data_IF_542893444881
#
_entry.id   IF_542893444881
#
_cell.length_a   1.000
_cell.length_b   1.000
_cell.length_c   1.000
_cell.angle_alpha   90.00
_cell.angle_beta   90.00
_cell.angle_gamma   90.00
#
_symmetry.space_group_name_H-M   'P 1'
#
loop_
_entity.id
_entity.type
_entity.pdbx_description
1 polymer ?
2 non-polymer ?
3 non-polymer ?
4 non-polymer ?
5 non-polymer ?
6 water ?
#
# COMPACT_ATOMS: atom_id res chain seq x y z
N UNK A 14 9.26 12.38 -20.39
CA UNK A 14 9.21 13.36 -19.26
C UNK A 14 10.51 13.37 -18.47
N UNK A 15 11.04 12.19 -18.13
CA UNK A 15 12.33 12.07 -17.45
C UNK A 15 13.32 11.23 -18.24
N UNK A 16 14.59 11.42 -17.95
CA UNK A 16 15.69 10.63 -18.54
C UNK A 16 16.02 9.42 -17.67
N UNK A 17 16.24 8.26 -18.29
CA UNK A 17 16.55 7.02 -17.58
C UNK A 17 15.67 6.72 -16.33
N UNK A 18 14.35 6.58 -16.53
CA UNK A 18 13.47 6.33 -15.40
C UNK A 18 13.69 4.95 -14.80
N UNK A 19 13.65 4.83 -13.48
CA UNK A 19 13.84 3.54 -12.82
C UNK A 19 12.53 2.93 -12.39
N UNK A 20 11.43 3.60 -12.65
CA UNK A 20 10.10 3.13 -12.15
C UNK A 20 9.16 3.10 -13.33
N UNK A 21 9.52 2.26 -14.27
CA UNK A 21 8.84 2.23 -15.56
C UNK A 21 8.03 0.98 -15.80
N UNK A 22 8.65 -0.16 -15.55
CA UNK A 22 8.13 -1.46 -15.97
C UNK A 22 7.95 -2.32 -14.72
N UNK A 23 6.88 -3.12 -14.71
CA UNK A 23 6.67 -4.13 -13.71
C UNK A 23 6.96 -5.50 -14.28
N UNK A 24 7.80 -6.25 -13.59
CA UNK A 24 8.13 -7.61 -13.94
C UNK A 24 7.67 -8.56 -12.87
N UNK A 25 7.52 -9.84 -13.21
CA UNK A 25 7.27 -10.84 -12.21
C UNK A 25 8.44 -10.89 -11.21
N UNK A 26 8.13 -10.80 -9.93
CA UNK A 26 9.14 -10.84 -8.89
C UNK A 26 9.94 -12.14 -8.86
N UNK A 27 9.30 -13.23 -9.24
CA UNK A 27 9.96 -14.55 -9.16
C UNK A 27 10.89 -14.85 -10.33
N UNK A 28 10.59 -14.37 -11.52
CA UNK A 28 11.34 -14.73 -12.71
C UNK A 28 11.75 -13.61 -13.64
N UNK A 29 11.19 -12.41 -13.48
CA UNK A 29 11.51 -11.32 -14.39
C UNK A 29 10.71 -11.13 -15.66
N UNK A 30 9.73 -12.00 -15.89
CA UNK A 30 8.83 -11.82 -17.04
C UNK A 30 8.25 -10.42 -17.05
N UNK A 31 8.24 -9.79 -18.21
CA UNK A 31 7.64 -8.46 -18.37
C UNK A 31 6.14 -8.56 -18.19
N UNK A 32 5.54 -7.78 -17.31
CA UNK A 32 4.10 -7.88 -17.02
C UNK A 32 3.33 -6.59 -17.31
N UNK A 33 3.74 -5.44 -16.78
CA UNK A 33 2.98 -4.22 -17.07
C UNK A 33 3.87 -3.00 -16.98
N UNK A 34 3.27 -1.81 -16.95
CA UNK A 34 4.02 -0.57 -16.91
C UNK A 34 3.30 0.40 -16.00
N UNK A 35 4.05 1.30 -15.38
CA UNK A 35 3.43 2.31 -14.54
C UNK A 35 2.44 3.22 -15.32
N UNK A 36 2.77 3.46 -16.60
CA UNK A 36 1.91 4.25 -17.47
C UNK A 36 0.52 3.65 -17.62
N UNK A 37 0.39 2.34 -17.39
CA UNK A 37 -0.89 1.65 -17.55
C UNK A 37 -1.69 1.48 -16.26
N UNK A 38 -1.26 2.09 -15.17
CA UNK A 38 -2.08 2.10 -13.96
C UNK A 38 -3.47 2.71 -14.21
N UNK A 39 -4.50 2.11 -13.63
CA UNK A 39 -5.88 2.46 -13.92
C UNK A 39 -6.60 2.79 -12.61
N UNK A 40 -7.06 4.04 -12.43
CA UNK A 40 -7.74 4.40 -11.19
C UNK A 40 -9.20 3.98 -11.10
N UNK A 41 -9.46 2.69 -10.86
CA UNK A 41 -10.81 2.13 -10.70
C UNK A 41 -11.47 2.66 -9.45
N UNK A 42 -12.67 3.22 -9.56
CA UNK A 42 -13.29 3.89 -8.43
C UNK A 42 -12.44 4.97 -7.78
N UNK A 43 -11.58 5.64 -8.56
CA UNK A 43 -10.78 6.75 -8.07
C UNK A 43 -9.40 6.42 -7.52
N UNK A 44 -9.03 5.15 -7.49
CA UNK A 44 -7.75 4.74 -6.88
C UNK A 44 -7.22 3.57 -7.67
N UNK A 45 -5.94 3.57 -8.04
CA UNK A 45 -5.35 2.39 -8.65
C UNK A 45 -5.11 1.26 -7.65
N UNK A 46 -5.03 1.59 -6.36
CA UNK A 46 -4.85 0.59 -5.32
C UNK A 46 -6.14 0.23 -4.60
N UNK A 47 -6.40 -1.07 -4.49
CA UNK A 47 -7.56 -1.61 -3.78
C UNK A 47 -7.11 -2.71 -2.82
N UNK A 48 -7.39 -2.54 -1.52
CA UNK A 48 -7.01 -3.52 -0.54
C UNK A 48 -8.20 -4.41 -0.28
N UNK A 49 -8.03 -5.71 -0.46
CA UNK A 49 -9.14 -6.64 -0.53
C UNK A 49 -8.79 -7.94 0.17
N UNK A 50 -9.78 -8.75 0.52
CA UNK A 50 -9.50 -10.09 1.01
C UNK A 50 -10.35 -11.15 0.36
N UNK A 51 -9.78 -12.34 0.19
CA UNK A 51 -10.50 -13.45 -0.41
C UNK A 51 -11.24 -14.32 0.66
N UNK A 52 -11.96 -15.36 0.21
CA UNK A 52 -12.70 -16.18 1.20
C UNK A 52 -11.79 -16.97 2.16
N UNK A 53 -10.53 -17.16 1.80
CA UNK A 53 -9.56 -17.81 2.65
C UNK A 53 -8.90 -16.82 3.61
N UNK A 54 -9.36 -15.57 3.60
CA UNK A 54 -8.87 -14.53 4.50
C UNK A 54 -7.59 -13.85 4.09
N UNK A 55 -7.05 -14.18 2.91
CA UNK A 55 -5.79 -13.60 2.46
C UNK A 55 -6.07 -12.17 2.02
N UNK A 56 -5.23 -11.23 2.52
CA UNK A 56 -5.32 -9.83 2.15
C UNK A 56 -4.40 -9.56 0.96
N UNK A 57 -4.88 -8.78 0.00
CA UNK A 57 -4.08 -8.43 -1.18
C UNK A 57 -4.18 -6.94 -1.37
N UNK A 58 -3.02 -6.35 -1.67
CA UNK A 58 -2.99 -4.96 -2.12
C UNK A 58 -2.90 -5.09 -3.65
N UNK A 59 -4.01 -4.75 -4.28
CA UNK A 59 -4.18 -5.00 -5.71
C UNK A 59 -4.03 -3.65 -6.40
N UNK A 60 -3.20 -3.64 -7.44
CA UNK A 60 -3.06 -2.46 -8.30
C UNK A 60 -3.76 -2.79 -9.58
N UNK A 61 -4.60 -1.85 -10.05
CA UNK A 61 -5.34 -2.05 -11.27
C UNK A 61 -4.57 -1.47 -12.45
N UNK A 62 -4.50 -2.24 -13.53
CA UNK A 62 -3.82 -1.84 -14.76
C UNK A 62 -4.78 -2.01 -15.93
N UNK A 63 -4.72 -1.06 -16.87
CA UNK A 63 -5.52 -1.20 -18.08
C UNK A 63 -5.09 -2.37 -18.94
N UNK A 64 -3.79 -2.65 -18.91
CA UNK A 64 -3.14 -3.56 -19.80
C UNK A 64 -2.07 -4.32 -19.02
N UNK A 65 -1.82 -5.53 -19.44
CA UNK A 65 -0.73 -6.35 -18.95
C UNK A 65 -0.40 -7.35 -20.03
N UNK A 66 0.79 -7.93 -19.93
CA UNK A 66 1.30 -8.91 -20.87
C UNK A 66 2.00 -9.99 -20.09
N UNK A 67 2.36 -11.07 -20.74
CA UNK A 67 3.22 -12.08 -20.13
C UNK A 67 2.52 -12.96 -19.12
N UNK A 68 1.20 -12.87 -19.04
CA UNK A 68 0.40 -13.66 -18.10
C UNK A 68 -0.20 -14.82 -18.87
N UNK A 69 -0.75 -15.77 -18.12
CA UNK A 69 -1.59 -16.83 -18.68
C UNK A 69 -2.84 -16.82 -17.84
N UNK A 70 -3.98 -16.63 -18.52
CA UNK A 70 -5.27 -16.58 -17.85
C UNK A 70 -5.84 -17.97 -17.85
N UNK A 71 -6.27 -18.45 -16.68
CA UNK A 71 -6.62 -19.84 -16.51
C UNK A 71 -8.11 -19.96 -16.23
N UNK A 72 -8.74 -20.86 -16.97
CA UNK A 72 -10.15 -21.15 -16.77
C UNK A 72 -11.10 -20.14 -17.38
N UNK A 73 -12.37 -20.35 -17.10
CA UNK A 73 -13.43 -19.50 -17.57
C UNK A 73 -13.71 -18.45 -16.47
N UNK A 74 -14.26 -17.30 -16.86
CA UNK A 74 -14.53 -16.26 -15.88
C UNK A 74 -15.57 -16.64 -14.85
N UNK A 75 -15.45 -16.09 -13.64
CA UNK A 75 -16.43 -16.25 -12.58
C UNK A 75 -16.77 -14.93 -11.95
N UNK A 76 -18.04 -14.71 -11.63
CA UNK A 76 -18.46 -13.54 -10.88
C UNK A 76 -18.43 -13.71 -9.38
N UNK A 77 -18.16 -14.92 -8.89
CA UNK A 77 -18.28 -15.16 -7.45
C UNK A 77 -17.21 -14.41 -6.65
N UNK A 78 -17.68 -13.74 -5.62
CA UNK A 78 -16.82 -12.97 -4.68
C UNK A 78 -16.06 -11.83 -5.38
N UNK A 79 -16.48 -11.38 -6.57
CA UNK A 79 -15.73 -10.36 -7.26
C UNK A 79 -15.62 -9.09 -6.43
N UNK A 80 -14.41 -8.58 -6.32
CA UNK A 80 -14.14 -7.33 -5.61
C UNK A 80 -14.56 -6.11 -6.42
N UNK A 81 -14.90 -6.27 -7.70
CA UNK A 81 -15.22 -5.15 -8.58
C UNK A 81 -16.58 -5.41 -9.17
N UNK A 82 -17.53 -4.56 -8.77
CA UNK A 82 -18.91 -4.75 -9.18
C UNK A 82 -19.08 -4.77 -10.68
N UNK A 83 -19.77 -5.80 -11.16
CA UNK A 83 -20.04 -5.97 -12.58
C UNK A 83 -18.98 -6.69 -13.36
N UNK A 84 -17.89 -7.11 -12.71
CA UNK A 84 -16.81 -7.81 -13.41
C UNK A 84 -16.70 -9.26 -12.95
N UNK A 85 -16.39 -10.12 -13.90
CA UNK A 85 -16.07 -11.51 -13.66
C UNK A 85 -14.57 -11.61 -13.76
N UNK A 86 -14.00 -12.57 -13.06
CA UNK A 86 -12.53 -12.70 -12.97
C UNK A 86 -12.04 -14.03 -13.45
N UNK A 87 -10.79 -14.02 -13.90
CA UNK A 87 -10.04 -15.24 -14.17
C UNK A 87 -8.68 -15.07 -13.50
N UNK A 88 -8.18 -16.17 -12.98
CA UNK A 88 -6.83 -16.15 -12.36
C UNK A 88 -5.80 -15.84 -13.44
N UNK A 89 -4.85 -14.97 -13.09
CA UNK A 89 -3.75 -14.60 -13.98
C UNK A 89 -2.46 -15.10 -13.35
N UNK A 90 -1.81 -16.05 -14.02
CA UNK A 90 -0.51 -16.53 -13.60
C UNK A 90 0.55 -15.86 -14.46
N UNK A 91 1.74 -15.74 -13.90
CA UNK A 91 2.91 -15.43 -14.73
C UNK A 91 3.01 -16.51 -15.80
N UNK A 92 3.07 -16.08 -17.07
CA UNK A 92 3.11 -17.00 -18.17
C UNK A 92 4.41 -17.73 -18.29
N UNK A 93 5.44 -17.23 -17.62
CA UNK A 93 6.75 -17.84 -17.64
C UNK A 93 6.88 -18.84 -16.49
N UNK A 94 6.68 -18.39 -15.25
CA UNK A 94 6.97 -19.26 -14.09
C UNK A 94 5.77 -19.83 -13.31
N UNK A 95 4.56 -19.32 -13.62
CA UNK A 95 3.36 -19.83 -12.99
C UNK A 95 2.99 -19.16 -11.68
N UNK A 96 3.75 -18.18 -11.24
CA UNK A 96 3.45 -17.42 -10.01
C UNK A 96 2.07 -16.77 -10.18
N UNK A 97 1.26 -16.83 -9.12
CA UNK A 97 -0.05 -16.20 -9.20
C UNK A 97 0.10 -14.71 -9.01
N UNK A 98 -0.07 -13.93 -10.08
CA UNK A 98 0.18 -12.50 -10.03
C UNK A 98 -1.07 -11.66 -9.84
N UNK A 99 -2.24 -12.22 -10.12
CA UNK A 99 -3.47 -11.52 -9.88
C UNK A 99 -4.62 -12.10 -10.68
N UNK A 100 -5.45 -11.22 -11.24
CA UNK A 100 -6.66 -11.62 -11.94
C UNK A 100 -6.92 -10.70 -13.10
N UNK A 101 -7.55 -11.28 -14.13
CA UNK A 101 -8.07 -10.47 -15.21
C UNK A 101 -9.57 -10.33 -15.01
N UNK A 102 -10.06 -9.12 -15.17
CA UNK A 102 -11.48 -8.82 -14.97
C UNK A 102 -12.10 -8.48 -16.32
N UNK A 103 -13.28 -9.01 -16.58
CA UNK A 103 -14.01 -8.77 -17.82
C UNK A 103 -15.49 -8.73 -17.55
N UNK A 104 -16.20 -8.36 -18.60
CA UNK A 104 -17.65 -8.41 -18.58
C UNK A 104 -18.33 -7.22 -17.96
N UNK A 105 -17.57 -6.17 -17.65
CA UNK A 105 -18.11 -5.00 -16.98
C UNK A 105 -18.25 -3.84 -17.92
N UNK A 106 -18.15 -2.64 -17.37
CA UNK A 106 -18.44 -1.40 -18.12
C UNK A 106 -17.48 -0.32 -17.73
N UNK A 107 -16.90 0.34 -18.73
CA UNK A 107 -16.04 1.50 -18.55
C UNK A 107 -14.94 1.38 -17.49
N UNK A 108 -13.96 0.47 -17.69
CA UNK A 108 -13.74 -0.31 -18.86
C UNK A 108 -14.44 -1.67 -18.82
N UNK A 109 -14.53 -2.31 -19.97
CA UNK A 109 -15.05 -3.66 -20.03
C UNK A 109 -14.12 -4.66 -19.34
N UNK A 110 -12.83 -4.40 -19.43
CA UNK A 110 -11.80 -5.29 -18.91
C UNK A 110 -10.66 -4.51 -18.25
N UNK A 111 -9.99 -5.16 -17.30
CA UNK A 111 -8.75 -4.63 -16.72
C UNK A 111 -8.05 -5.78 -15.96
N UNK A 112 -6.85 -5.48 -15.45
CA UNK A 112 -6.11 -6.45 -14.63
C UNK A 112 -5.97 -5.91 -13.21
N UNK A 113 -6.21 -6.79 -12.24
CA UNK A 113 -5.87 -6.49 -10.84
C UNK A 113 -4.69 -7.34 -10.44
N UNK A 114 -3.52 -6.71 -10.25
CA UNK A 114 -2.31 -7.44 -9.97
C UNK A 114 -1.86 -7.19 -8.54
N UNK A 115 -1.27 -8.22 -7.95
CA UNK A 115 -0.83 -8.16 -6.54
C UNK A 115 0.51 -7.44 -6.48
N UNK A 116 0.51 -6.26 -5.87
CA UNK A 116 1.67 -5.34 -5.97
C UNK A 116 2.97 -5.98 -5.51
N UNK A 117 2.91 -6.69 -4.38
CA UNK A 117 4.12 -7.27 -3.79
C UNK A 117 4.61 -8.51 -4.52
N UNK A 118 3.93 -8.96 -5.57
CA UNK A 118 4.40 -10.05 -6.39
C UNK A 118 5.03 -9.56 -7.69
N UNK A 119 5.16 -8.24 -7.83
CA UNK A 119 5.81 -7.61 -8.98
C UNK A 119 7.07 -6.90 -8.50
N UNK A 120 8.03 -6.78 -9.40
CA UNK A 120 9.20 -5.90 -9.19
C UNK A 120 9.17 -4.74 -10.18
N UNK A 121 9.40 -3.52 -9.72
CA UNK A 121 9.34 -2.35 -10.57
C UNK A 121 10.75 -1.87 -10.93
N UNK A 122 10.96 -1.40 -12.15
CA UNK A 122 12.32 -1.03 -12.54
C UNK A 122 12.35 -0.36 -13.91
N UNK A 123 13.55 -0.20 -14.45
CA UNK A 123 13.72 0.61 -15.64
C UNK A 123 13.15 -0.04 -16.91
N UNK A 124 12.86 0.80 -17.91
CA UNK A 124 12.32 0.37 -19.21
C UNK A 124 13.19 -0.63 -20.01
N UNK A 125 12.56 -1.32 -20.96
CA UNK A 125 13.25 -2.30 -21.84
C UNK A 125 13.29 -1.81 -23.29
N UNK B 14 0.84 8.30 26.46
CA UNK B 14 2.03 9.16 26.20
C UNK B 14 3.23 8.31 25.79
N UNK B 15 4.09 8.91 24.97
CA UNK B 15 5.30 8.25 24.46
C UNK B 15 6.51 9.07 25.00
N UNK B 16 7.36 8.40 25.78
CA UNK B 16 8.49 9.05 26.43
C UNK B 16 9.77 8.82 25.65
N UNK B 17 9.73 7.91 24.69
CA UNK B 17 10.95 7.38 24.08
C UNK B 17 10.69 6.95 22.64
N UNK B 18 11.76 6.62 21.89
CA UNK B 18 11.58 5.99 20.58
C UNK B 18 10.94 4.61 20.74
N UNK B 19 10.10 4.21 19.80
CA UNK B 19 9.68 2.81 19.68
C UNK B 19 10.74 1.79 20.07
N UNK B 20 10.30 0.61 20.53
CA UNK B 20 11.19 -0.37 21.07
C UNK B 20 12.04 -1.00 20.00
N UNK B 21 11.65 -0.98 18.72
CA UNK B 21 12.38 -1.69 17.74
C UNK B 21 13.29 -0.94 16.75
N UNK B 22 14.45 -1.57 16.57
CA UNK B 22 15.51 -1.05 15.73
C UNK B 22 15.84 -2.08 14.66
N UNK B 23 16.43 -1.60 13.57
CA UNK B 23 16.99 -2.45 12.54
C UNK B 23 18.49 -2.39 12.62
N UNK B 24 19.11 -3.55 12.76
CA UNK B 24 20.55 -3.65 12.82
C UNK B 24 21.05 -4.32 11.57
N UNK B 25 22.33 -4.07 11.25
CA UNK B 25 22.96 -4.80 10.16
C UNK B 25 22.95 -6.29 10.52
N UNK B 26 22.46 -7.09 9.60
CA UNK B 26 22.35 -8.53 9.85
C UNK B 26 23.73 -9.20 10.00
N UNK B 27 24.74 -8.64 9.34
CA UNK B 27 26.08 -9.23 9.39
C UNK B 27 26.88 -8.90 10.63
N UNK B 28 26.76 -7.69 11.17
CA UNK B 28 27.58 -7.33 12.36
C UNK B 28 26.84 -6.77 13.57
N UNK B 29 25.56 -6.47 13.42
CA UNK B 29 24.78 -5.93 14.50
C UNK B 29 24.76 -4.44 14.73
N UNK B 30 25.45 -3.68 13.90
CA UNK B 30 25.48 -2.22 14.09
C UNK B 30 24.05 -1.73 13.96
N UNK B 31 23.57 -0.84 14.82
CA UNK B 31 22.33 -0.17 14.65
C UNK B 31 22.38 0.71 13.36
N UNK B 32 21.35 0.51 12.54
CA UNK B 32 21.21 1.22 11.26
C UNK B 32 20.00 2.12 11.20
N UNK B 33 18.80 1.63 11.50
CA UNK B 33 17.64 2.50 11.49
C UNK B 33 16.59 2.04 12.47
N UNK B 34 15.41 2.62 12.42
CA UNK B 34 14.42 2.38 13.45
C UNK B 34 13.05 2.28 12.79
N UNK B 35 12.18 1.48 13.38
CA UNK B 35 10.81 1.36 12.91
C UNK B 35 10.07 2.70 12.88
N UNK B 36 10.38 3.57 13.85
CA UNK B 36 9.75 4.90 13.91
C UNK B 36 10.06 5.73 12.65
N UNK B 37 11.13 5.39 11.94
CA UNK B 37 11.58 6.13 10.78
C UNK B 37 11.13 5.53 9.46
N UNK B 38 10.29 4.48 9.48
CA UNK B 38 9.74 3.98 8.24
C UNK B 38 8.97 5.06 7.47
N UNK B 39 9.16 5.08 6.16
CA UNK B 39 8.69 6.18 5.34
C UNK B 39 7.89 5.61 4.18
N UNK B 40 6.58 5.90 4.12
CA UNK B 40 5.76 5.35 3.02
C UNK B 40 5.87 6.13 1.70
N UNK B 41 6.98 5.96 1.00
CA UNK B 41 7.21 6.61 -0.30
C UNK B 41 6.28 6.06 -1.35
N UNK B 42 5.57 6.93 -2.06
CA UNK B 42 4.54 6.50 -2.97
C UNK B 42 3.48 5.61 -2.35
N UNK B 43 3.20 5.78 -1.06
CA UNK B 43 2.12 5.07 -0.37
C UNK B 43 2.49 3.74 0.29
N UNK B 44 3.76 3.34 0.20
CA UNK B 44 4.19 2.03 0.73
C UNK B 44 5.58 2.18 1.24
N UNK B 45 5.92 1.68 2.43
CA UNK B 45 7.32 1.63 2.83
C UNK B 45 8.11 0.53 2.13
N UNK B 46 7.43 -0.49 1.61
CA UNK B 46 8.10 -1.55 0.84
C UNK B 46 8.00 -1.36 -0.64
N UNK B 47 9.15 -1.47 -1.33
CA UNK B 47 9.22 -1.40 -2.77
C UNK B 47 10.07 -2.55 -3.27
N UNK B 48 9.48 -3.43 -4.06
CA UNK B 48 10.21 -4.48 -4.76
C UNK B 48 10.59 -3.92 -6.12
N UNK B 49 11.87 -3.96 -6.40
CA UNK B 49 12.47 -3.22 -7.51
C UNK B 49 13.52 -4.06 -8.19
N UNK B 50 13.90 -3.67 -9.41
CA UNK B 50 15.02 -4.33 -10.08
C UNK B 50 15.91 -3.28 -10.71
N UNK B 51 17.20 -3.58 -10.74
CA UNK B 51 18.18 -2.65 -11.32
C UNK B 51 18.40 -2.98 -12.83
N UNK B 52 19.26 -2.18 -13.52
CA UNK B 52 19.45 -2.42 -14.95
C UNK B 52 20.12 -3.77 -15.28
N UNK B 53 20.80 -4.37 -14.31
CA UNK B 53 21.40 -5.67 -14.48
C UNK B 53 20.42 -6.79 -14.18
N UNK B 54 19.18 -6.44 -13.87
CA UNK B 54 18.11 -7.41 -13.56
C UNK B 54 18.14 -7.99 -12.16
N UNK B 55 18.94 -7.43 -11.27
CA UNK B 55 18.95 -7.89 -9.87
C UNK B 55 17.70 -7.35 -9.17
N UNK B 56 16.99 -8.23 -8.46
CA UNK B 56 15.76 -7.84 -7.74
C UNK B 56 16.07 -7.58 -6.29
N UNK B 57 15.48 -6.53 -5.74
CA UNK B 57 15.66 -6.17 -4.32
C UNK B 57 14.34 -5.85 -3.69
N UNK B 58 14.19 -6.17 -2.41
CA UNK B 58 13.03 -5.75 -1.64
C UNK B 58 13.50 -4.71 -0.68
N UNK B 59 13.14 -3.46 -0.93
CA UNK B 59 13.64 -2.29 -0.25
C UNK B 59 12.58 -1.75 0.69
N UNK B 60 12.97 -1.37 1.88
CA UNK B 60 12.14 -0.62 2.83
C UNK B 60 12.67 0.79 2.91
N UNK B 61 11.79 1.77 2.88
CA UNK B 61 12.20 3.16 2.92
C UNK B 61 12.19 3.68 4.35
N UNK B 62 13.26 4.39 4.72
CA UNK B 62 13.40 5.00 6.05
C UNK B 62 13.78 6.46 5.88
N UNK B 63 13.29 7.33 6.72
CA UNK B 63 13.58 8.76 6.60
C UNK B 63 15.04 9.07 6.93
N UNK B 64 15.58 8.31 7.89
CA UNK B 64 16.93 8.52 8.39
C UNK B 64 17.56 7.17 8.63
N UNK B 65 18.87 7.17 8.77
CA UNK B 65 19.66 6.00 9.15
C UNK B 65 20.95 6.47 9.75
N UNK B 66 21.68 5.53 10.33
CA UNK B 66 22.98 5.80 10.93
C UNK B 66 23.86 4.62 10.69
N UNK B 67 25.15 4.84 10.89
CA UNK B 67 26.12 3.76 10.82
C UNK B 67 26.44 3.24 9.43
N UNK B 68 26.00 3.94 8.40
CA UNK B 68 26.30 3.54 7.03
C UNK B 68 27.47 4.38 6.51
N UNK B 69 28.00 3.98 5.37
CA UNK B 69 28.97 4.76 4.61
C UNK B 69 28.46 4.83 3.20
N UNK B 70 28.24 6.03 2.71
CA UNK B 70 27.74 6.28 1.38
C UNK B 70 28.93 6.45 0.45
N UNK B 71 28.92 5.73 -0.66
CA UNK B 71 30.08 5.64 -1.54
C UNK B 71 29.75 6.27 -2.88
N UNK B 72 30.66 7.09 -3.39
CA UNK B 72 30.54 7.64 -4.72
C UNK B 72 29.72 8.91 -4.75
N UNK B 73 29.63 9.49 -5.96
CA UNK B 73 28.84 10.70 -6.17
C UNK B 73 27.40 10.27 -6.46
N UNK B 74 26.42 11.10 -6.11
CA UNK B 74 25.02 10.76 -6.41
C UNK B 74 24.77 10.63 -7.91
N UNK B 75 23.85 9.72 -8.27
CA UNK B 75 23.50 9.50 -9.66
C UNK B 75 22.00 9.49 -9.78
N UNK B 76 21.50 10.11 -10.87
CA UNK B 76 20.11 10.04 -11.21
C UNK B 76 19.72 8.85 -12.07
N UNK B 77 20.71 8.11 -12.56
CA UNK B 77 20.45 7.02 -13.54
C UNK B 77 19.60 5.93 -12.98
N UNK B 78 18.45 5.63 -13.62
CA UNK B 78 17.55 4.56 -13.21
C UNK B 78 17.12 4.60 -11.76
N UNK B 79 17.04 5.81 -11.21
CA UNK B 79 16.53 5.95 -9.84
C UNK B 79 15.14 5.34 -9.71
N UNK B 80 14.94 4.52 -8.68
CA UNK B 80 13.63 3.93 -8.41
C UNK B 80 12.62 4.96 -7.87
N UNK B 81 13.10 6.15 -7.47
CA UNK B 81 12.26 7.16 -6.87
C UNK B 81 12.41 8.43 -7.66
N UNK B 82 11.36 8.78 -8.39
CA UNK B 82 11.39 9.91 -9.29
C UNK B 82 11.74 11.20 -8.54
N UNK B 83 12.68 11.93 -9.09
CA UNK B 83 13.11 13.18 -8.51
C UNK B 83 14.28 13.07 -7.54
N UNK B 84 14.76 11.85 -7.28
CA UNK B 84 15.89 11.64 -6.40
C UNK B 84 17.09 11.06 -7.12
N UNK B 85 18.28 11.41 -6.66
CA UNK B 85 19.53 10.79 -7.04
C UNK B 85 19.89 9.81 -5.91
N UNK B 86 20.65 8.79 -6.25
CA UNK B 86 21.06 7.76 -5.28
C UNK B 86 22.56 7.64 -5.12
N UNK B 87 22.92 7.13 -3.94
CA UNK B 87 24.29 6.71 -3.66
C UNK B 87 24.22 5.36 -2.94
N UNK B 88 25.13 4.48 -3.23
CA UNK B 88 25.20 3.18 -2.55
C UNK B 88 25.55 3.34 -1.07
N UNK B 89 24.86 2.58 -0.21
CA UNK B 89 25.04 2.63 1.24
C UNK B 89 25.55 1.29 1.76
N UNK B 90 26.74 1.29 2.32
CA UNK B 90 27.32 0.13 2.96
C UNK B 90 27.23 0.28 4.46
N UNK B 91 27.16 -0.83 5.17
CA UNK B 91 27.41 -0.77 6.61
C UNK B 91 28.80 -0.18 6.86
N UNK B 92 28.87 0.87 7.69
CA UNK B 92 30.13 1.53 7.99
C UNK B 92 31.10 0.65 8.79
N UNK B 93 30.53 -0.31 9.50
CA UNK B 93 31.27 -1.16 10.42
C UNK B 93 31.81 -2.39 9.72
N UNK B 94 30.98 -3.09 8.94
CA UNK B 94 31.42 -4.33 8.31
C UNK B 94 31.47 -4.35 6.77
N UNK B 95 30.93 -3.33 6.12
CA UNK B 95 30.95 -3.24 4.67
C UNK B 95 29.80 -3.90 3.92
N UNK B 96 28.87 -4.53 4.64
CA UNK B 96 27.69 -5.16 3.99
C UNK B 96 26.91 -4.14 3.18
N UNK B 97 26.49 -4.50 1.97
CA UNK B 97 25.70 -3.55 1.15
C UNK B 97 24.28 -3.54 1.66
N UNK B 98 23.89 -2.47 2.36
CA UNK B 98 22.58 -2.43 3.00
C UNK B 98 21.53 -1.70 2.21
N UNK B 99 21.90 -0.88 1.25
CA UNK B 99 20.93 -0.22 0.40
C UNK B 99 21.49 1.00 -0.31
N UNK B 100 20.69 2.05 -0.31
CA UNK B 100 21.02 3.31 -1.00
C UNK B 100 20.47 4.48 -0.25
N UNK B 101 21.12 5.62 -0.40
CA UNK B 101 20.60 6.89 0.06
C UNK B 101 20.13 7.69 -1.10
N UNK B 102 19.00 8.37 -0.92
CA UNK B 102 18.34 9.17 -1.93
C UNK B 102 18.39 10.62 -1.52
N UNK B 103 18.66 11.51 -2.48
CA UNK B 103 18.75 12.93 -2.18
C UNK B 103 18.28 13.72 -3.39
N UNK B 104 18.13 15.00 -3.10
CA UNK B 104 17.89 16.00 -4.15
C UNK B 104 16.44 16.09 -4.54
N UNK B 105 15.55 15.51 -3.75
CA UNK B 105 14.12 15.71 -3.95
C UNK B 105 13.52 16.81 -3.05
N UNK B 106 12.22 16.76 -2.91
CA UNK B 106 11.51 17.58 -1.92
C UNK B 106 10.54 16.74 -1.13
N UNK B 107 10.41 17.05 0.16
CA UNK B 107 9.43 16.45 1.06
C UNK B 107 9.34 14.90 0.98
N UNK B 108 10.40 14.19 1.40
CA UNK B 108 11.60 14.72 2.03
C UNK B 108 12.71 15.00 1.01
N UNK B 109 13.68 15.78 1.40
CA UNK B 109 14.82 16.05 0.52
C UNK B 109 15.70 14.81 0.41
N UNK B 110 15.75 14.02 1.48
CA UNK B 110 16.58 12.82 1.55
C UNK B 110 15.87 11.68 2.29
N UNK B 111 16.23 10.46 1.95
CA UNK B 111 15.76 9.26 2.66
C UNK B 111 16.63 8.07 2.23
N UNK B 112 16.44 6.92 2.86
CA UNK B 112 17.15 5.71 2.57
C UNK B 112 16.21 4.63 2.05
N UNK B 113 16.68 3.86 1.10
CA UNK B 113 16.04 2.59 0.71
C UNK B 113 16.96 1.47 1.13
N UNK B 114 16.56 0.72 2.15
CA UNK B 114 17.41 -0.31 2.72
C UNK B 114 16.87 -1.70 2.38
N UNK B 115 17.76 -2.63 2.15
CA UNK B 115 17.41 -3.99 1.74
C UNK B 115 16.95 -4.78 2.93
N UNK B 116 15.67 -5.10 2.97
CA UNK B 116 15.04 -5.65 4.18
C UNK B 116 15.73 -6.90 4.67
N UNK B 117 16.08 -7.80 3.75
CA UNK B 117 16.74 -9.07 4.03
C UNK B 117 18.13 -8.98 4.63
N UNK B 118 18.75 -7.78 4.54
CA UNK B 118 20.08 -7.55 5.06
C UNK B 118 20.08 -6.85 6.40
N UNK B 119 18.90 -6.65 6.96
CA UNK B 119 18.72 -6.04 8.27
C UNK B 119 18.10 -7.10 9.20
N UNK B 120 18.31 -6.90 10.48
CA UNK B 120 17.68 -7.73 11.51
C UNK B 120 16.92 -6.80 12.41
N UNK B 121 15.63 -7.06 12.63
CA UNK B 121 14.82 -6.22 13.50
C UNK B 121 14.79 -6.77 14.92
N UNK B 122 14.89 -5.90 15.91
CA UNK B 122 14.90 -6.38 17.29
C UNK B 122 14.77 -5.25 18.29
N UNK B 123 14.70 -5.59 19.57
CA UNK B 123 14.53 -4.55 20.60
C UNK B 123 15.77 -3.65 20.74
N UNK B 124 15.52 -2.39 21.08
CA UNK B 124 16.56 -1.38 21.20
C UNK B 124 17.48 -1.59 22.41
N UNK C 17 -20.13 -4.72 -4.65
CA UNK C 17 -19.83 -6.03 -5.32
C UNK C 17 -19.97 -7.18 -4.31
N UNK C 18 -20.12 -8.41 -4.81
CA UNK C 18 -20.37 -9.54 -3.90
C UNK C 18 -19.17 -9.90 -3.05
N UNK C 19 -18.00 -9.38 -3.40
CA UNK C 19 -16.79 -9.54 -2.58
C UNK C 19 -16.53 -8.35 -1.69
N UNK C 20 -17.55 -7.51 -1.45
CA UNK C 20 -17.39 -6.28 -0.68
C UNK C 20 -18.43 -6.27 0.43
N UNK C 21 -18.36 -7.30 1.25
CA UNK C 21 -19.38 -7.57 2.25
C UNK C 21 -18.96 -7.33 3.71
N UNK C 22 -17.74 -7.69 4.03
CA UNK C 22 -17.16 -7.48 5.35
C UNK C 22 -15.94 -6.59 5.22
N UNK C 23 -15.79 -5.69 6.21
CA UNK C 23 -14.74 -4.68 6.19
C UNK C 23 -13.83 -4.95 7.34
N UNK C 24 -12.51 -4.99 7.07
CA UNK C 24 -11.52 -5.35 8.08
C UNK C 24 -10.35 -4.40 8.09
N UNK C 25 -9.62 -4.33 9.19
CA UNK C 25 -8.40 -3.55 9.24
C UNK C 25 -7.39 -4.04 8.18
N UNK C 26 -6.91 -3.13 7.36
CA UNK C 26 -5.94 -3.46 6.31
C UNK C 26 -4.62 -3.96 6.89
N UNK C 27 -4.23 -3.48 8.06
CA UNK C 27 -2.93 -3.81 8.62
C UNK C 27 -2.86 -5.15 9.30
N UNK C 28 -3.95 -5.56 9.95
CA UNK C 28 -3.92 -6.81 10.70
C UNK C 28 -5.10 -7.76 10.44
N UNK C 29 -6.14 -7.31 9.75
CA UNK C 29 -7.30 -8.12 9.49
C UNK C 29 -8.43 -8.13 10.48
N UNK C 30 -8.32 -7.38 11.58
CA UNK C 30 -9.40 -7.32 12.54
C UNK C 30 -10.73 -7.00 11.88
N UNK C 31 -11.76 -7.76 12.21
CA UNK C 31 -13.09 -7.53 11.66
C UNK C 31 -13.66 -6.25 12.24
N UNK C 32 -14.13 -5.35 11.38
CA UNK C 32 -14.65 -4.05 11.85
C UNK C 32 -16.15 -3.86 11.58
N UNK C 33 -16.59 -4.03 10.33
CA UNK C 33 -18.01 -3.80 10.06
C UNK C 33 -18.44 -4.60 8.83
N UNK C 34 -19.73 -4.42 8.48
CA UNK C 34 -20.29 -5.18 7.37
C UNK C 34 -21.25 -4.31 6.57
N UNK C 35 -21.42 -4.72 5.33
CA UNK C 35 -22.21 -3.98 4.36
C UNK C 35 -23.65 -3.80 4.82
N UNK C 36 -24.21 -4.74 5.58
CA UNK C 36 -25.58 -4.57 6.13
C UNK C 36 -25.73 -3.32 6.99
N UNK C 37 -24.62 -2.85 7.57
CA UNK C 37 -24.64 -1.66 8.43
C UNK C 37 -24.21 -0.38 7.73
N UNK C 38 -23.95 -0.44 6.44
CA UNK C 38 -23.32 0.69 5.75
C UNK C 38 -24.47 1.62 5.55
N UNK C 39 -24.20 2.93 5.61
CA UNK C 39 -25.22 3.93 5.38
C UNK C 39 -25.01 4.70 4.09
N UNK C 40 -25.89 4.50 3.09
CA UNK C 40 -25.74 5.24 1.83
C UNK C 40 -26.27 6.69 1.91
N UNK C 41 -25.69 7.63 1.17
CA UNK C 41 -26.33 8.93 0.96
C UNK C 41 -26.64 8.94 -0.50
N UNK C 42 -27.93 8.93 -0.81
CA UNK C 42 -28.39 8.83 -2.22
C UNK C 42 -27.84 7.56 -2.89
N UNK C 43 -27.09 7.76 -3.97
CA UNK C 43 -26.44 6.66 -4.70
C UNK C 43 -25.03 6.31 -4.26
N UNK C 44 -24.51 6.99 -3.24
CA UNK C 44 -23.13 6.83 -2.78
C UNK C 44 -22.99 6.08 -1.47
N UNK C 45 -22.23 4.99 -1.52
CA UNK C 45 -21.86 4.27 -0.30
C UNK C 45 -20.69 4.97 0.37
N UNK C 46 -19.78 5.53 -0.44
CA UNK C 46 -18.54 6.15 0.03
C UNK C 46 -18.68 7.65 -0.19
N UNK C 47 -18.06 8.43 0.68
CA UNK C 47 -18.09 9.90 0.61
C UNK C 47 -16.69 10.44 0.68
N UNK C 48 -16.38 11.26 -0.33
CA UNK C 48 -15.06 11.79 -0.57
C UNK C 48 -14.95 13.11 0.19
N UNK C 49 -13.92 13.19 1.01
CA UNK C 49 -13.72 14.30 1.92
C UNK C 49 -12.25 14.70 1.93
N UNK C 50 -12.00 15.91 2.44
CA UNK C 50 -10.61 16.37 2.58
C UNK C 50 -10.45 16.84 4.04
N UNK C 51 -9.32 16.51 4.65
CA UNK C 51 -9.00 17.02 5.99
C UNK C 51 -8.50 18.47 5.94
N UNK C 52 -8.16 19.10 7.07
CA UNK C 52 -7.73 20.50 7.00
C UNK C 52 -6.43 20.72 6.21
N UNK C 53 -5.62 19.68 6.07
CA UNK C 53 -4.38 19.75 5.29
C UNK C 53 -4.64 19.49 3.81
N UNK C 54 -5.90 19.28 3.43
CA UNK C 54 -6.28 18.98 2.04
C UNK C 54 -6.01 17.55 1.57
N UNK C 55 -5.68 16.63 2.49
CA UNK C 55 -5.54 15.22 2.12
C UNK C 55 -6.93 14.63 1.87
N UNK C 56 -7.08 13.90 0.77
CA UNK C 56 -8.35 13.30 0.37
C UNK C 56 -8.54 11.89 0.95
N UNK C 57 -9.75 11.62 1.43
CA UNK C 57 -10.10 10.30 1.94
C UNK C 57 -11.46 9.90 1.37
N UNK C 58 -11.63 8.59 1.19
CA UNK C 58 -12.92 8.00 0.94
C UNK C 58 -13.41 7.41 2.26
N UNK C 59 -14.48 7.98 2.80
CA UNK C 59 -15.06 7.57 4.06
C UNK C 59 -16.31 6.72 3.82
N UNK C 60 -16.38 5.58 4.50
CA UNK C 60 -17.61 4.78 4.55
C UNK C 60 -18.26 4.95 5.90
N UNK C 61 -19.56 5.27 5.92
CA UNK C 61 -20.28 5.40 7.17
C UNK C 61 -21.04 4.12 7.51
N UNK C 62 -20.91 3.67 8.75
CA UNK C 62 -21.57 2.43 9.24
C UNK C 62 -22.32 2.71 10.53
N UNK C 63 -23.53 2.19 10.65
CA UNK C 63 -24.31 2.39 11.87
C UNK C 63 -23.70 1.71 13.09
N UNK C 64 -23.06 0.58 12.84
CA UNK C 64 -22.46 -0.25 13.86
C UNK C 64 -21.08 -0.70 13.46
N UNK C 65 -20.23 -0.91 14.46
CA UNK C 65 -18.89 -1.50 14.18
C UNK C 65 -18.44 -2.28 15.38
N UNK C 66 -17.40 -3.06 15.20
CA UNK C 66 -16.79 -3.80 16.29
C UNK C 66 -15.29 -3.72 16.15
N UNK C 67 -14.60 -4.14 17.20
CA UNK C 67 -13.17 -4.35 17.08
C UNK C 67 -12.33 -3.07 17.12
N UNK C 68 -12.97 -1.93 17.42
CA UNK C 68 -12.25 -0.67 17.49
C UNK C 68 -11.98 -0.34 18.95
N UNK C 69 -11.15 0.68 19.18
CA UNK C 69 -11.06 1.35 20.46
C UNK C 69 -11.25 2.83 20.22
N UNK C 70 -12.23 3.42 20.89
CA UNK C 70 -12.50 4.85 20.75
C UNK C 70 -11.72 5.59 21.82
N UNK C 71 -10.95 6.59 21.42
CA UNK C 71 -10.03 7.24 22.36
C UNK C 71 -10.37 8.70 22.53
N UNK C 72 -10.33 9.21 23.75
CA UNK C 72 -10.34 10.65 23.98
C UNK C 72 -11.72 11.27 23.95
N UNK C 73 -11.75 12.59 24.08
CA UNK C 73 -12.99 13.33 24.21
C UNK C 73 -13.47 13.75 22.83
N UNK C 74 -14.79 13.88 22.64
CA UNK C 74 -15.30 14.28 21.32
C UNK C 74 -14.87 15.68 20.92
N UNK C 75 -14.72 15.90 19.61
CA UNK C 75 -14.36 17.20 19.06
C UNK C 75 -15.25 17.51 17.87
N UNK C 76 -15.67 18.77 17.78
CA UNK C 76 -16.38 19.28 16.63
C UNK C 76 -15.47 19.80 15.52
N UNK C 77 -14.16 19.90 15.77
CA UNK C 77 -13.24 20.55 14.83
C UNK C 77 -13.19 19.90 13.47
N UNK C 78 -13.45 20.69 12.42
CA UNK C 78 -13.45 20.27 11.03
C UNK C 78 -14.30 19.03 10.72
N UNK C 79 -15.35 18.83 11.49
CA UNK C 79 -16.18 17.65 11.27
C UNK C 79 -16.77 17.67 9.87
N UNK C 80 -16.66 16.54 9.16
CA UNK C 80 -17.25 16.40 7.83
C UNK C 80 -18.76 16.25 7.85
N UNK C 81 -19.35 16.08 9.04
CA UNK C 81 -20.79 15.85 9.18
C UNK C 81 -21.30 16.94 10.10
N UNK C 82 -22.06 17.87 9.55
CA UNK C 82 -22.41 19.08 10.30
C UNK C 82 -23.28 18.71 11.50
N UNK C 83 -22.90 19.23 12.68
CA UNK C 83 -23.61 18.95 13.91
C UNK C 83 -23.19 17.69 14.65
N UNK C 84 -22.16 17.01 14.14
CA UNK C 84 -21.61 15.83 14.82
C UNK C 84 -20.19 16.10 15.31
N UNK C 85 -19.91 15.58 16.49
CA UNK C 85 -18.58 15.60 17.07
C UNK C 85 -18.02 14.19 16.82
N UNK C 86 -16.70 14.15 16.72
CA UNK C 86 -16.01 12.89 16.45
C UNK C 86 -15.03 12.53 17.55
N UNK C 87 -14.76 11.23 17.63
CA UNK C 87 -13.73 10.66 18.48
C UNK C 87 -12.93 9.68 17.65
N UNK C 88 -11.63 9.65 17.83
CA UNK C 88 -10.75 8.80 17.05
C UNK C 88 -11.07 7.31 17.30
N UNK C 89 -11.11 6.54 16.22
CA UNK C 89 -11.35 5.09 16.29
C UNK C 89 -10.10 4.38 15.79
N UNK C 90 -9.45 3.65 16.71
CA UNK C 90 -8.30 2.84 16.37
C UNK C 90 -8.72 1.39 16.25
N UNK C 91 -7.98 0.66 15.44
CA UNK C 91 -8.12 -0.79 15.46
C UNK C 91 -7.79 -1.28 16.86
N UNK C 92 -8.69 -2.06 17.46
CA UNK C 92 -8.43 -2.64 18.76
C UNK C 92 -7.33 -3.70 18.79
N UNK C 93 -7.01 -4.25 17.64
CA UNK C 93 -6.02 -5.34 17.55
C UNK C 93 -4.63 -4.78 17.33
N UNK C 94 -4.46 -3.87 16.38
CA UNK C 94 -3.10 -3.36 16.05
C UNK C 94 -2.86 -1.88 16.30
N UNK C 95 -3.90 -1.12 16.62
CA UNK C 95 -3.72 0.31 16.89
C UNK C 95 -3.81 1.25 15.67
N UNK C 96 -3.95 0.71 14.48
CA UNK C 96 -4.06 1.52 13.25
C UNK C 96 -5.26 2.47 13.36
N UNK C 97 -5.07 3.71 12.93
CA UNK C 97 -6.15 4.67 12.94
C UNK C 97 -7.09 4.40 11.77
N UNK C 98 -8.28 3.87 12.05
CA UNK C 98 -9.20 3.46 10.99
C UNK C 98 -10.28 4.48 10.66
N UNK C 99 -10.53 5.40 11.57
CA UNK C 99 -11.53 6.40 11.35
C UNK C 99 -11.99 7.08 12.60
N UNK C 100 -13.29 7.34 12.69
CA UNK C 100 -13.86 8.11 13.80
C UNK C 100 -15.24 7.59 14.14
N UNK C 101 -15.62 7.79 15.38
CA UNK C 101 -17.00 7.61 15.79
C UNK C 101 -17.63 8.99 15.91
N UNK C 102 -18.83 9.11 15.40
CA UNK C 102 -19.56 10.37 15.35
C UNK C 102 -20.77 10.30 16.27
N UNK C 103 -21.03 11.44 16.91
CA UNK C 103 -22.27 11.58 17.68
C UNK C 103 -22.78 13.01 17.49
N UNK C 104 -24.07 13.22 17.21
CA UNK C 104 -24.60 14.55 16.93
C UNK C 104 -26.11 14.56 17.12
N UNK C 105 -26.79 15.54 16.54
CA UNK C 105 -28.18 15.79 16.90
C UNK C 105 -29.25 15.34 15.95
N UNK C 106 -29.01 14.26 15.16
CA UNK C 106 -29.97 13.87 14.16
C UNK C 106 -30.19 12.36 14.09
N UNK C 107 -30.87 11.97 13.05
CA UNK C 107 -31.10 10.60 12.68
C UNK C 107 -30.04 10.54 11.62
N UNK C 108 -28.94 9.82 11.80
CA UNK C 108 -28.74 8.91 12.96
C UNK C 108 -27.96 9.61 14.06
N UNK C 109 -28.21 9.23 15.31
CA UNK C 109 -27.58 9.96 16.41
C UNK C 109 -26.09 9.68 16.49
N UNK C 110 -25.73 8.45 16.14
CA UNK C 110 -24.32 8.01 16.15
C UNK C 110 -24.04 7.12 14.95
N UNK C 111 -22.80 7.17 14.51
CA UNK C 111 -22.33 6.27 13.45
C UNK C 111 -20.81 6.28 13.45
N UNK C 112 -20.24 5.42 12.65
CA UNK C 112 -18.78 5.31 12.48
C UNK C 112 -18.43 5.70 11.05
N UNK C 113 -17.45 6.59 10.91
CA UNK C 113 -16.96 7.03 9.60
C UNK C 113 -15.55 6.50 9.45
N UNK C 114 -15.38 5.50 8.58
CA UNK C 114 -14.12 4.77 8.50
C UNK C 114 -13.45 5.07 7.17
N UNK C 115 -12.13 5.10 7.22
CA UNK C 115 -11.33 5.48 6.05
C UNK C 115 -11.19 4.28 5.12
N UNK C 116 -11.75 4.39 3.92
CA UNK C 116 -11.64 3.33 2.90
C UNK C 116 -10.24 2.77 2.71
N UNK C 117 -9.22 3.63 2.61
CA UNK C 117 -7.87 3.11 2.32
C UNK C 117 -7.17 2.49 3.55
N UNK C 118 -7.82 2.50 4.70
CA UNK C 118 -7.30 1.81 5.87
C UNK C 118 -7.98 0.48 6.10
N UNK C 119 -8.92 0.11 5.22
CA UNK C 119 -9.71 -1.09 5.34
C UNK C 119 -9.42 -2.04 4.19
N UNK C 120 -9.68 -3.32 4.41
CA UNK C 120 -9.77 -4.33 3.36
C UNK C 120 -11.22 -4.81 3.29
N UNK C 121 -11.76 -4.91 2.08
CA UNK C 121 -13.13 -5.40 1.90
C UNK C 121 -13.07 -6.83 1.34
N UNK C 122 -14.00 -7.67 1.75
CA UNK C 122 -14.02 -9.05 1.25
C UNK C 122 -15.37 -9.72 1.48
N UNK C 123 -15.50 -10.96 1.04
CA UNK C 123 -16.77 -11.67 1.14
C UNK C 123 -17.21 -12.01 2.57
N UNK C 124 -18.51 -12.26 2.76
CA UNK C 124 -19.02 -12.69 4.09
C UNK C 124 -18.50 -14.06 4.46
X LIG D 1 7.23 -15.31 -13.14
X LIG E 1 -12.31 -13.24 -3.59
X LIG E 1 -11.85 -13.04 -4.69
X LIG E 1 -12.27 -11.97 -5.45
X LIG E 1 -11.86 -11.65 -6.73
X LIG E 1 -12.26 -10.63 -7.27
X LIG E 1 -10.91 -12.59 -7.41
X LIG E 1 -10.94 -14.00 -6.83
X LIG E 1 -10.78 -13.93 -5.32
X LIG E 1 -10.76 -15.25 -4.71
X LIG E 1 -9.92 -19.45 -3.03
X LIG E 1 -9.26 -18.26 -3.29
X LIG E 1 -10.00 -17.25 -3.88
X LIG E 1 -11.33 -17.41 -4.18
X LIG E 1 -8.50 -15.37 -4.26
X LIG E 1 -12.90 -15.90 -5.27
X LIG E 1 -12.00 -18.58 -3.92
X LIG E 1 -11.27 -19.61 -3.33
X LIG E 1 -11.82 -16.14 -4.79
X LIG E 1 -9.59 -15.87 -4.28
X LIG F 1 -2.76 -17.32 -3.45
X LIG F 1 -4.26 -17.14 -3.33
X LIG F 1 -2.41 -18.79 -3.40
X LIG F 1 -2.05 -16.64 -2.30
X LIG F 1 -2.17 -16.75 -4.71
X LIG G 1 27.52 -4.38 9.47
X LIG H 1 18.64 0.81 -10.59
X LIG H 1 18.91 1.30 -9.52
X LIG H 1 18.09 2.25 -8.95
X LIG H 1 18.27 2.88 -7.74
X LIG H 1 17.41 3.62 -7.29
X LIG H 1 19.56 2.62 -7.01
X LIG H 1 20.66 2.11 -7.91
X LIG H 1 20.16 0.93 -8.72
X LIG H 1 21.18 0.38 -9.58
X LIG H 1 24.83 -1.60 -11.59
X LIG H 1 24.02 -1.73 -10.48
X LIG H 1 23.02 -0.81 -10.29
X LIG H 1 22.82 0.23 -11.19
X LIG H 1 21.88 -1.33 -8.21
X LIG H 1 21.23 2.07 -11.16
X LIG H 1 23.61 0.37 -12.31
X LIG H 1 24.63 -0.56 -12.50
X LIG H 1 21.67 1.04 -10.71
X LIG H 1 22.01 -0.68 -9.21
X LIG I 1 24.62 -6.64 -4.23
X LIG I 1 23.95 -8.00 -4.15
X LIG I 1 23.90 -5.86 -5.30
X LIG I 1 24.46 -6.03 -2.86
X LIG I 1 26.08 -6.81 -4.58
X LIG J 1 13.22 -11.15 0.29
X LIG J 1 12.04 -11.90 0.88
X LIG J 1 13.00 -11.03 -1.18
X LIG J 1 13.31 -9.76 0.78
X LIG J 1 14.48 -11.91 0.66
X LIG K 1 -5.53 -3.59 12.81
X LIG L 1 -12.63 13.85 11.41
X LIG L 1 -13.43 14.81 10.55
X LIG L 1 -8.16 15.06 10.27
X LIG L 1 -2.52 16.84 10.74
X LIG L 1 -5.84 15.29 11.34
X LIG L 1 -4.66 15.94 10.63
X LIG L 1 -4.80 17.42 10.33
X LIG L 1 -3.41 17.99 10.26
X LIG L 1 -12.80 15.70 9.78
X LIG L 1 -9.33 15.50 10.70
X LIG L 1 -11.24 14.42 11.67
X LIG L 1 -3.37 15.86 11.36
X LIG L 1 -11.48 15.83 9.63
X LIG L 1 -10.60 14.86 10.35
X LIG L 1 -11.02 16.73 8.94
X LIG L 1 -14.66 14.76 10.55
X LIG L 1 -7.03 15.82 10.71
X LIG L 1 -8.01 14.08 9.55
X LIG M 1 -4.03 10.33 10.30
X LIG M 1 -5.20 10.27 9.35
X LIG M 1 -3.75 8.95 10.84
X LIG M 1 -4.39 11.26 11.45
X LIG M 1 -2.82 10.87 9.59
#
# INVERSE_FOLDING_TARGET
>A
AMPLDAGGQNSTQMVLAPGASIFRCRQCGQTISRRDWLLPMGGDHEHVVFNPAGMIFRVWCFSLAQGLRLIGAPSGEFSWFKGYDWTIALCGQCGSHLGWHYEGGSQPQTFFGLIKDRLAEGPAD
>B
AMPLDAGGQNSTQMVLAPGASIFRCRQCGQTISRRDWLLPMGGDHEHVVFNPAGMIFRVWCFSLAQGLRLIGAPSGEFSWFKGYDWTIALCGQCGSHLGWHYEGGSQPQTFFGLIKDRLAEGPAD
>C
AMPLDAGGQNSTQMVLAPGASIFRCRQCGQTISRRDWLLPMGGDHEHVVFNPAGMIFRVWCFSLAQGLRLIGAPSGEFSWFKGYDWTIALCGQCGSHLGWHYEGGSQPQTFFGLIKDRLAEGPAD
>D hetero
1 ZN ZN
>E hetero
1 EF2 O01 C02 N03 C04 O05 C06 C07 C08 N09 C11 C12 C13 C14 O16 O18 C19 C20 C3 C4
>F hetero
1 PO4 P O1 O2 O3 O4
>G hetero
1 ZN ZN
>H hetero
1 EF2 O01 C02 N03 C04 O05 C06 C07 C08 N09 C11 C12 C13 C14 O16 O18 C19 C20 C3 C4
>I hetero
1 PO4 P O1 O2 O3 O4
>J hetero
1 PO4 P O1 O2 O3 O4
>K hetero
1 ZN ZN
>L hetero
1 JP8 C4 C5 C6 C11 C7 C8 C9 C10 N1 N2 C3 N3 C1 C2 O1 O2 O3 O4
>M hetero
1 PO4 P O1 O2 O3 O4
#
